data_IF_464226083759
#
_entry.id   IF_464226083759
#
_cell.length_a   1.000
_cell.length_b   1.000
_cell.length_c   1.000
_cell.angle_alpha   90.00
_cell.angle_beta   90.00
_cell.angle_gamma   90.00
#
_symmetry.space_group_name_H-M   'P 1'
#
loop_
_entity.id
_entity.type
_entity.pdbx_description
1 polymer ?
#
# COMPACT_ATOMS: atom_id res chain seq x y z
N UNK A 1 46.84 -7.68 0.92
CA UNK A 1 45.11 -7.47 0.86
C UNK A 1 44.56 -6.03 0.96
N UNK A 2 44.43 -5.57 -0.05
CA UNK A 2 44.12 -4.32 -0.52
C UNK A 2 43.09 -3.43 0.27
N UNK A 3 43.69 -2.71 1.04
CA UNK A 3 42.44 -1.78 2.03
C UNK A 3 41.21 -1.27 1.71
N UNK A 4 41.32 -1.10 0.21
CA UNK A 4 40.29 -0.39 -1.33
C UNK A 4 39.07 -1.75 -0.87
N UNK A 5 40.01 -3.32 -1.20
CA UNK A 5 38.79 -3.83 -0.90
C UNK A 5 37.98 -4.33 0.35
N UNK A 6 38.34 -3.75 1.34
CA UNK A 6 37.49 -3.57 2.53
C UNK A 6 36.68 -2.63 2.72
N UNK A 7 37.31 -1.53 2.49
CA UNK A 7 35.99 -0.03 2.64
C UNK A 7 35.34 -0.82 1.03
N UNK A 8 35.20 -1.21 -0.13
CA UNK A 8 34.42 -1.37 -0.69
C UNK A 8 33.10 -2.08 -0.64
N UNK A 9 33.73 -3.53 0.48
CA UNK A 9 32.96 -4.72 1.08
C UNK A 9 32.02 -3.86 2.31
N UNK A 10 32.38 -2.84 3.23
CA UNK A 10 31.67 -2.18 4.29
C UNK A 10 31.13 -1.42 3.75
N UNK A 11 31.17 -0.58 2.52
CA UNK A 11 29.75 -0.04 1.74
C UNK A 11 28.78 -0.69 1.21
N UNK A 12 29.31 -2.19 0.81
CA UNK A 12 28.28 -2.90 -0.08
C UNK A 12 27.30 -3.22 1.09
N UNK A 13 27.38 -3.66 2.53
CA UNK A 13 27.14 -3.78 3.87
C UNK A 13 26.11 -2.94 4.13
N UNK A 14 26.58 -1.82 4.58
CA UNK A 14 26.18 -0.29 4.65
C UNK A 14 24.75 -0.60 3.48
N UNK A 15 25.24 0.05 2.58
CA UNK A 15 24.02 -0.71 1.54
C UNK A 15 22.80 -1.46 1.57
N UNK A 16 22.95 -2.87 1.91
CA UNK A 16 22.04 -3.66 2.14
C UNK A 16 21.43 -3.53 3.77
N UNK A 17 22.28 -2.77 4.64
CA UNK A 17 21.31 -2.93 5.41
C UNK A 17 20.52 -1.63 5.58
N UNK A 18 20.53 -0.46 5.25
CA UNK A 18 19.49 0.54 4.63
C UNK A 18 18.48 0.19 3.85
N UNK A 19 18.69 -0.78 2.75
CA UNK A 19 17.53 -1.75 2.02
C UNK A 19 16.70 -1.99 2.85
N UNK A 20 17.29 -3.02 4.08
CA UNK A 20 16.68 -3.69 4.80
C UNK A 20 15.98 -2.80 5.93
N UNK A 21 16.04 -2.04 6.50
CA UNK A 21 15.60 -1.05 6.88
C UNK A 21 14.18 -0.23 6.25
N UNK A 22 14.70 0.09 5.52
CA UNK A 22 13.75 0.92 4.63
C UNK A 22 12.25 -0.25 3.99
N UNK A 23 12.92 -1.28 3.72
CA UNK A 23 11.61 -2.45 3.60
C UNK A 23 11.02 -2.88 4.66
N UNK A 24 11.38 -2.86 6.18
CA UNK A 24 10.89 -2.76 7.64
C UNK A 24 10.12 -2.12 7.36
N UNK A 25 10.52 -0.59 7.60
CA UNK A 25 9.33 0.51 7.82
C UNK A 25 8.29 0.60 6.73
N UNK A 26 8.50 -0.10 5.77
CA UNK A 26 6.71 -0.07 4.68
C UNK A 26 6.04 -1.18 4.96
N UNK A 27 6.71 -2.39 5.57
CA UNK A 27 5.74 -3.37 6.38
C UNK A 27 5.15 -3.20 7.70
N UNK A 28 6.27 -2.27 8.12
CA UNK A 28 5.52 -1.81 9.62
C UNK A 28 4.42 -0.99 8.97
N UNK A 29 4.46 0.09 8.16
CA UNK A 29 3.59 1.17 7.75
C UNK A 29 1.93 0.16 6.99
N UNK A 30 2.09 -0.39 6.17
CA UNK A 30 0.99 -1.18 5.72
C UNK A 30 0.63 -2.36 6.63
N UNK A 31 1.19 -2.84 7.60
CA UNK A 31 0.39 -3.31 8.92
C UNK A 31 -0.30 -2.38 9.12
N UNK A 32 0.11 -1.51 9.69
CA UNK A 32 -0.48 -0.41 10.68
C UNK A 32 -1.81 -0.03 9.84
N UNK A 33 -1.75 0.47 8.46
CA UNK A 33 -2.85 0.86 8.00
C UNK A 33 -3.53 -0.23 7.90
N UNK A 34 -3.68 -1.20 7.25
CA UNK A 34 -4.14 -2.75 7.11
C UNK A 34 -5.29 -2.63 8.68
N UNK A 35 -4.60 -2.47 10.19
CA UNK A 35 -5.52 -2.70 11.27
C UNK A 35 -6.35 -1.44 11.39
N UNK A 36 -6.18 -0.10 10.82
CA UNK A 36 -6.90 0.96 11.20
C UNK A 36 -8.20 1.30 10.45
N UNK A 37 -7.92 0.47 8.84
CA UNK A 37 -8.38 1.07 7.70
C UNK A 37 -9.77 0.57 8.32
N UNK A 38 -9.99 -0.76 8.44
CA UNK A 38 -11.62 -1.24 8.88
C UNK A 38 -12.63 -0.38 9.85
N UNK A 39 -11.61 -0.12 11.40
CA UNK A 39 -12.39 0.65 12.67
C UNK A 39 -12.79 2.22 11.55
N UNK A 40 -11.38 2.55 10.75
CA UNK A 40 -11.98 4.01 10.24
C UNK A 40 -13.10 4.00 9.52
N UNK A 41 -13.25 2.90 8.67
CA UNK A 41 -14.30 2.79 7.00
C UNK A 41 -15.36 2.69 8.07
N UNK A 42 -16.01 1.91 9.14
CA UNK A 42 -17.03 1.59 9.95
C UNK A 42 -17.25 3.10 10.95
N UNK A 43 -16.64 3.62 11.07
CA UNK A 43 -17.04 4.96 11.92
C UNK A 43 -17.02 5.74 11.39
N UNK A 44 -16.53 6.13 9.86
CA UNK A 44 -16.55 7.21 9.43
C UNK A 44 -17.40 7.05 8.23
N UNK A 45 -17.63 6.23 7.97
CA UNK A 45 -18.54 6.00 6.29
C UNK A 45 -19.85 4.81 6.98
N UNK A 46 -19.85 4.13 8.33
CA UNK A 46 -21.00 3.34 8.45
C UNK A 46 -20.93 1.95 7.61
N UNK A 47 -20.25 1.55 7.18
CA UNK A 47 -19.89 0.50 6.27
C UNK A 47 -20.24 -0.62 7.04
N UNK A 48 -20.92 -2.24 6.44
CA UNK A 48 -20.97 -3.22 7.85
C UNK A 48 -19.93 -4.06 7.89
N UNK A 49 -19.46 -4.62 9.17
CA UNK A 49 -18.39 -5.21 9.52
C UNK A 49 -18.06 -6.12 8.21
N UNK A 50 -19.25 -6.59 7.98
CA UNK A 50 -19.30 -7.88 7.02
C UNK A 50 -18.36 -7.61 5.83
N UNK A 51 -18.82 -6.01 4.95
CA UNK A 51 -18.22 -6.10 3.94
C UNK A 51 -17.26 -5.41 3.57
N UNK A 52 -16.84 -4.95 5.17
CA UNK A 52 -15.44 -4.66 5.09
C UNK A 52 -14.64 -5.53 4.80
N UNK A 53 -14.71 -6.87 5.88
CA UNK A 53 -13.88 -7.96 6.02
C UNK A 53 -13.82 -8.76 4.66
N UNK A 54 -14.97 -8.56 4.10
CA UNK A 54 -14.76 -9.10 2.47
C UNK A 54 -14.00 -8.24 1.18
N UNK A 55 -14.17 -6.89 1.78
CA UNK A 55 -13.18 -6.03 0.98
C UNK A 55 -11.51 -5.82 1.43
N UNK A 56 -11.64 -5.92 2.24
CA UNK A 56 -10.30 -5.99 2.86
C UNK A 56 -9.54 -7.06 3.14
N UNK A 57 -10.03 -7.86 3.72
CA UNK A 57 -9.38 -9.32 3.96
C UNK A 57 -9.84 -10.03 2.66
N UNK A 58 -10.79 -10.12 1.89
CA UNK A 58 -10.47 -11.02 0.34
C UNK A 58 -10.54 -10.29 -0.71
N UNK A 59 -11.10 -9.09 -1.79
CA UNK A 59 -11.06 -8.61 -2.58
C UNK A 59 -9.27 -8.34 -2.99
N UNK A 60 -9.34 -7.64 -1.77
CA UNK A 60 -8.12 -6.57 -2.12
C UNK A 60 -6.38 -7.05 -2.28
N UNK A 61 -6.87 -8.01 -1.41
CA UNK A 61 -5.00 -8.56 -1.32
C UNK A 61 -5.33 -9.85 -2.72
N UNK A 62 -6.46 -10.58 -3.10
CA UNK A 62 -6.83 -10.89 -4.64
C UNK A 62 -6.09 -9.80 -5.63
N UNK A 63 -6.61 -9.13 -6.05
CA UNK A 63 -6.23 -7.57 -6.99
C UNK A 63 -5.12 -7.73 -6.40
N UNK A 64 -4.44 -7.52 -5.57
CA UNK A 64 -2.92 -6.95 -5.57
C UNK A 64 -1.63 -8.47 -5.82
N UNK A 65 -2.65 -9.43 -5.43
CA UNK A 65 -1.38 -10.78 -6.09
C UNK A 65 -1.64 -10.66 -7.22
N UNK A 66 -2.93 -10.49 -8.64
CA UNK A 66 -3.06 -10.25 -9.65
C UNK A 66 -1.71 -9.23 -10.63
N UNK A 67 -1.61 -7.99 -9.56
CA UNK A 67 -1.29 -7.14 -10.18
C UNK A 67 0.66 -6.83 -10.12
N UNK A 68 1.00 -7.52 -8.98
CA UNK A 68 2.31 -7.95 -8.61
C UNK A 68 3.25 -8.14 -9.82
N UNK A 69 2.70 -10.01 -9.97
CA UNK A 69 3.63 -10.19 -11.71
C UNK A 69 3.24 -9.28 -12.81
N UNK A 70 2.37 -8.35 -12.75
CA UNK A 70 2.56 -7.57 -14.53
C UNK A 70 3.18 -6.37 -13.94
N UNK A 71 3.35 -6.22 -12.92
CA UNK A 71 4.16 -4.51 -12.42
C UNK A 71 5.70 -5.51 -12.30
N UNK A 72 5.79 -6.83 -11.97
CA UNK A 72 7.41 -7.36 -12.71
C UNK A 72 7.76 -7.51 -13.97
N UNK A 73 6.47 -8.20 -14.54
CA UNK A 73 6.95 -8.40 -16.11
C UNK A 73 7.05 -6.62 -16.67
N UNK A 74 6.77 -5.41 -16.18
CA UNK A 74 6.87 -4.46 -16.63
C UNK A 74 8.14 -3.39 -16.64
N UNK A 75 8.34 -3.67 -14.87
CA UNK A 75 9.66 -3.76 -14.62
C UNK A 75 11.12 -4.24 -15.25
N UNK A 76 10.61 -5.53 -16.52
CA UNK A 76 11.36 -6.40 -16.92
C UNK A 76 11.72 -5.72 -18.24
N UNK A 77 10.89 -5.19 -18.85
CA UNK A 77 10.77 -4.76 -20.16
C UNK A 77 11.27 -3.39 -20.22
N UNK A 78 11.24 -1.98 -19.21
CA UNK A 78 11.85 -1.20 -19.91
C UNK A 78 13.61 -0.91 -20.01
N UNK A 79 13.73 -0.13 -20.89
CA UNK A 79 14.85 0.06 -21.82
C UNK A 79 16.12 0.50 -20.73
N UNK A 80 15.68 0.68 -19.93
CA UNK A 80 16.89 1.69 -18.75
C UNK A 80 17.27 0.87 -17.77
N UNK A 81 18.79 -0.11 -18.35
CA UNK A 81 18.51 -1.22 -16.93
C UNK A 81 19.58 -0.68 -15.41
N UNK A 82 19.80 0.57 -15.57
CA UNK A 82 20.71 1.17 -14.26
C UNK A 82 19.02 2.04 -13.38
N UNK A 83 18.33 2.40 -13.84
CA UNK A 83 17.07 3.15 -13.20
C UNK A 83 16.06 2.51 -13.08
N UNK A 84 15.36 1.10 -13.94
CA UNK A 84 14.51 0.19 -14.03
C UNK A 84 13.79 0.18 -12.41
N UNK A 85 14.32 -0.71 -11.39
CA UNK A 85 13.46 -0.53 -10.59
C UNK A 85 13.45 0.56 -9.30
N UNK A 86 14.80 1.54 -9.67
CA UNK A 86 14.51 3.18 -8.61
C UNK A 86 13.35 3.72 -9.38
N UNK A 87 12.82 3.42 -10.53
CA UNK A 87 12.19 4.84 -10.76
C UNK A 87 10.45 4.40 -10.32
N UNK A 88 10.32 2.53 -10.71
CA UNK A 88 9.78 2.60 -10.00
C UNK A 88 8.73 2.58 -8.77
N UNK A 89 9.72 2.32 -7.53
CA UNK A 89 10.10 2.36 -6.30
C UNK A 89 9.76 4.24 -5.67
N UNK A 90 10.61 5.36 -6.83
CA UNK A 90 10.08 6.62 -6.59
C UNK A 90 8.40 6.81 -6.68
N UNK A 91 8.60 6.42 -7.66
CA UNK A 91 6.69 6.23 -8.77
C UNK A 91 5.55 5.75 -7.26
N UNK A 92 6.28 4.68 -6.94
CA UNK A 92 5.07 3.86 -5.96
C UNK A 92 5.13 4.85 -4.64
N UNK A 93 6.13 5.31 -4.31
CA UNK A 93 6.41 6.28 -3.03
C UNK A 93 5.45 7.59 -2.98
N UNK A 94 5.55 7.89 -3.97
CA UNK A 94 4.88 9.46 -4.31
C UNK A 94 3.48 9.37 -4.50
N UNK A 95 2.88 7.94 -5.01
CA UNK A 95 1.25 7.67 -5.20
C UNK A 95 1.22 7.04 -3.82
N UNK A 96 1.73 6.71 -3.17
CA UNK A 96 1.39 6.32 -1.93
C UNK A 96 1.37 7.62 -0.95
N UNK A 97 2.67 8.27 -0.47
CA UNK A 97 1.71 9.82 -0.12
C UNK A 97 1.24 10.44 -0.37
N UNK A 98 0.49 10.65 -1.75
CA UNK A 98 -0.16 11.09 -1.98
C UNK A 98 -1.66 10.73 -1.74
N UNK A 99 -1.90 9.19 -1.69
CA UNK A 99 -3.10 8.75 -1.75
C UNK A 99 -3.52 8.49 -0.24
N UNK A 100 -2.53 7.77 0.36
CA UNK A 100 -2.80 7.60 1.95
C UNK A 100 -3.46 8.89 2.69
N UNK A 101 -3.23 9.90 2.40
CA UNK A 101 -3.96 11.03 3.32
C UNK A 101 -5.52 11.66 2.45
N UNK A 102 -5.61 10.81 1.40
CA UNK A 102 -6.95 11.33 0.77
C UNK A 102 -7.73 10.34 1.18
N UNK A 103 -7.29 9.25 1.50
CA UNK A 103 -8.31 8.36 1.96
C UNK A 103 -8.89 8.76 3.42
N UNK A 104 -8.43 9.38 4.23
CA UNK A 104 -8.98 10.60 5.80
C UNK A 104 -9.94 11.27 5.05
N UNK A 105 -9.98 11.70 4.39
CA UNK A 105 -11.11 12.48 3.66
C UNK A 105 -11.96 12.09 2.79
N UNK A 106 -11.98 10.92 2.46
CA UNK A 106 -12.84 10.39 1.42
C UNK A 106 -14.83 10.47 2.39
N UNK A 107 -14.77 10.75 3.73
CA UNK A 107 -15.88 11.42 3.80
C UNK A 107 -16.57 12.53 2.94
N UNK A 108 -15.73 13.52 3.28
CA UNK A 108 -15.78 14.84 2.76
C UNK A 108 -16.24 15.12 1.39
N UNK A 109 -15.05 14.30 0.75
CA UNK A 109 -14.94 13.89 -0.50
C UNK A 109 -16.93 13.55 -0.98
N UNK A 110 -17.01 12.72 -0.33
CA UNK A 110 -18.21 11.97 -0.22
C UNK A 110 -19.61 12.73 -0.61
N UNK A 111 -19.51 13.05 0.62
CA UNK A 111 -20.76 14.53 1.31
C UNK A 111 -20.67 15.38 -0.01
N UNK A 112 -19.19 16.01 -0.34
CA UNK A 112 -19.37 17.04 -1.58
C UNK A 112 -20.20 16.82 -2.81
N UNK A 113 -20.05 15.53 -2.79
CA UNK A 113 -20.63 14.61 -4.34
C UNK A 113 -21.62 14.23 -3.86
N UNK A 114 -22.35 14.51 -3.24
CA UNK A 114 -24.20 14.54 -3.14
C UNK A 114 -24.51 12.89 -1.69
N UNK A 115 -23.48 12.19 -0.89
CA UNK A 115 -24.06 11.64 0.09
C UNK A 115 -24.31 12.61 1.01
N UNK A 116 -25.26 12.14 1.91
CA UNK A 116 -25.94 12.96 2.84
C UNK A 116 -26.16 12.19 4.15
N UNK A 117 -25.12 12.78 5.23
CA UNK A 117 -25.06 12.43 6.48
C UNK A 117 -26.33 12.69 7.55
N UNK A 118 -26.87 10.92 7.37
CA UNK A 118 -27.73 11.10 8.09
C UNK A 118 -27.50 11.39 9.36
N UNK A 119 -28.68 12.71 9.86
CA UNK A 119 -28.64 13.38 11.14
C UNK A 119 -29.45 12.75 11.94
N UNK A 120 -28.71 12.25 13.19
CA UNK A 120 -29.35 11.61 14.13
C UNK A 120 -30.20 12.23 14.42
N UNK A 121 -31.52 12.60 14.62
CA UNK A 121 -32.72 13.36 15.03
C UNK A 121 -32.96 12.75 16.14
N UNK A 122 -32.65 13.31 17.32
CA UNK A 122 -32.92 12.75 18.37
C UNK A 122 -35.00 12.54 18.53
N UNK A 123 -34.99 11.45 18.04
CA UNK A 123 -36.32 11.22 17.74
C UNK A 123 -36.74 10.01 18.65
N UNK A 124 -36.89 9.62 19.48
CA UNK A 124 -37.52 9.02 20.86
C UNK A 124 -38.60 8.60 20.13
N UNK A 125 -38.60 7.25 19.61
CA UNK A 125 -39.58 6.14 18.58
C UNK A 125 -39.62 6.30 17.70
N UNK A 126 -39.32 4.62 17.38
CA UNK A 126 -39.68 3.87 15.66
C UNK A 126 -38.18 3.24 15.36
N UNK A 127 -38.22 2.10 15.80
CA UNK A 127 -37.20 1.32 15.23
C UNK A 127 -36.94 1.48 13.63
N UNK A 128 -36.66 2.08 13.00
CA UNK A 128 -35.88 2.15 11.21
C UNK A 128 -34.81 3.07 11.58
N UNK A 129 -33.99 2.95 11.46
CA UNK A 129 -32.31 3.62 11.77
C UNK A 129 -32.40 3.99 10.42
N UNK A 130 -32.15 5.24 9.96
CA UNK A 130 -32.41 5.91 8.82
C UNK A 130 -31.21 5.02 8.13
N UNK A 131 -30.73 4.66 6.84
CA UNK A 131 -29.87 4.12 6.44
C UNK A 131 -29.08 5.51 6.00
N UNK A 132 -27.74 5.72 6.44
CA UNK A 132 -26.22 6.22 5.76
C UNK A 132 -26.15 5.99 4.70
N UNK A 133 -26.74 6.31 3.81
CA UNK A 133 -26.39 6.39 2.21
C UNK A 133 -25.01 7.08 1.82
N UNK A 134 -24.20 6.87 2.65
CA UNK A 134 -22.64 7.32 2.90
C UNK A 134 -21.93 6.33 1.43
N UNK A 135 -22.74 5.48 0.09
CA UNK A 135 -22.19 4.75 -0.32
C UNK A 135 -20.84 5.27 -1.58
N UNK A 136 -21.10 6.50 -1.58
CA UNK A 136 -20.22 7.48 -2.55
C UNK A 136 -18.75 7.69 -1.66
N UNK A 137 -18.76 7.76 -0.47
CA UNK A 137 -17.45 7.77 0.52
C UNK A 137 -17.19 6.48 0.45
N UNK A 138 -17.83 5.70 1.04
CA UNK A 138 -17.50 4.21 0.92
C UNK A 138 -16.42 3.50 -0.39
N UNK A 139 -17.43 3.83 -1.56
CA UNK A 139 -16.76 3.18 -2.59
C UNK A 139 -15.24 4.06 -3.15
N UNK A 140 -15.32 5.56 -2.99
CA UNK A 140 -14.10 6.31 -2.74
C UNK A 140 -12.83 5.81 -1.90
N UNK A 141 -13.06 5.48 -0.61
CA UNK A 141 -12.89 4.84 0.42
C UNK A 141 -11.96 4.14 0.08
N UNK A 142 -12.57 2.59 -0.68
CA UNK A 142 -11.79 1.69 -0.90
C UNK A 142 -11.09 1.66 -2.20
N UNK A 143 -11.43 2.75 -3.11
CA UNK A 143 -10.48 3.05 -3.98
C UNK A 143 -9.32 3.57 -3.92
N UNK A 144 -9.24 4.60 -3.04
CA UNK A 144 -8.21 5.66 -2.78
C UNK A 144 -7.07 4.15 -1.73
N UNK A 145 -7.79 3.99 -1.06
CA UNK A 145 -6.88 2.84 -0.18
C UNK A 145 -6.59 1.84 -1.17
N UNK A 146 -7.30 1.07 -2.06
CA UNK A 146 -6.95 -0.45 -3.10
C UNK A 146 -5.26 0.24 -3.82
N UNK A 147 -5.65 1.28 -4.47
CA UNK A 147 -4.35 1.92 -5.19
C UNK A 147 -3.51 2.14 -4.19
N UNK A 148 -3.53 2.80 -3.25
CA UNK A 148 -2.41 3.08 -1.94
C UNK A 148 -1.60 1.69 -1.81
N UNK A 149 -2.62 0.52 -1.51
CA UNK A 149 -2.04 -0.83 -1.38
C UNK A 149 -1.63 -1.33 -2.05
N UNK A 150 -1.93 -1.15 -3.20
CA UNK A 150 -1.49 -1.77 -4.44
C UNK A 150 0.33 -0.93 -4.61
N UNK A 151 0.43 0.54 -4.68
CA UNK A 151 1.80 1.13 -5.03
C UNK A 151 2.54 0.50 -3.78
N UNK A 152 2.37 0.33 -2.92
CA UNK A 152 3.05 0.07 -1.68
C UNK A 152 3.35 -1.30 -2.11
N UNK A 153 2.62 -2.08 -2.18
CA UNK A 153 2.89 -3.72 -2.49
C UNK A 153 3.96 -4.06 -3.48
N UNK A 154 3.64 -2.97 -4.71
CA UNK A 154 4.56 -2.89 -5.49
C UNK A 154 6.30 -2.18 -5.39
N UNK A 155 6.18 -1.59 -4.26
CA UNK A 155 7.55 -0.64 -4.31
C UNK A 155 7.90 -1.65 -2.85
N UNK A 156 7.42 -2.63 -2.33
CA UNK A 156 7.91 -3.80 -1.62
C UNK A 156 8.85 -5.05 -1.99
N UNK A 157 8.18 -5.25 -3.36
CA UNK A 157 8.41 -6.24 -4.41
C UNK A 157 9.74 -5.87 -5.00
N UNK A 158 9.33 -4.65 -5.17
CA UNK A 158 10.78 -4.27 -6.27
C UNK A 158 12.39 -3.39 -5.18
N UNK A 159 11.38 -3.29 -4.11
CA UNK A 159 12.82 -2.88 -3.49
C UNK A 159 13.68 -4.77 -2.76
N UNK A 160 13.06 -5.28 -2.58
CA UNK A 160 13.16 -7.28 -2.46
C UNK A 160 14.31 -7.12 -4.18
N UNK A 161 13.71 -7.26 -5.29
CA UNK A 161 14.46 -7.74 -6.49
C UNK A 161 15.69 -6.66 -6.21
N UNK A 162 15.74 -5.28 -5.79
CA UNK A 162 16.67 -4.28 -5.90
C UNK A 162 17.75 -5.38 -5.30
N UNK A 163 17.65 -6.00 -3.73
CA UNK A 163 18.76 -6.31 -3.21
C UNK A 163 19.23 -7.42 -3.81
N UNK A 164 18.66 -8.62 -4.07
CA UNK A 164 19.59 -9.71 -5.14
C UNK A 164 19.96 -9.25 -6.32
N UNK A 165 19.73 -8.43 -6.97
CA UNK A 165 20.27 -7.60 -8.20
C UNK A 165 21.50 -6.95 -7.54
N UNK A 166 21.62 -6.75 -6.45
CA UNK A 166 22.80 -6.02 -6.07
C UNK A 166 23.83 -7.54 -5.52
N UNK A 167 23.19 -7.88 -5.08
CA UNK A 167 24.28 -9.33 -4.40
C UNK A 167 25.02 -10.13 -5.97
N UNK A 168 26.19 -10.47 -5.42
CA UNK A 168 27.20 -11.59 -6.17
C UNK A 168 26.05 -12.70 -6.22
N UNK A 169 26.49 -13.63 -7.65
CA UNK A 169 25.35 -14.41 -8.39
C UNK A 169 25.67 -15.44 -7.91
N UNK A 170 26.47 -15.73 -6.59
CA UNK A 170 26.90 -17.38 -5.88
C UNK A 170 25.54 -16.88 -4.82
N UNK A 171 25.24 -16.39 -4.31
CA UNK A 171 25.06 -15.68 -3.01
C UNK A 171 23.34 -15.58 -3.44
N UNK A 172 23.05 -15.27 -4.77
CA UNK A 172 21.76 -14.51 -5.13
C UNK A 172 20.67 -16.06 -5.28
N UNK A 173 20.92 -17.40 -5.16
CA UNK A 173 19.85 -18.22 -4.24
C UNK A 173 19.54 -18.15 -2.58
N UNK A 174 20.35 -18.01 -1.75
CA UNK A 174 20.24 -17.76 -0.44
C UNK A 174 19.46 -16.82 0.04
N UNK A 175 19.45 -15.42 -0.87
CA UNK A 175 19.09 -14.15 -0.46
C UNK A 175 17.53 -14.34 -1.14
N UNK A 176 16.99 -15.31 -1.95
CA UNK A 176 16.07 -15.24 -2.60
C UNK A 176 15.33 -16.13 -1.86
N UNK A 177 15.53 -16.79 -0.76
CA UNK A 177 15.24 -18.22 0.04
C UNK A 177 14.36 -17.08 1.14
#
# INVERSE_FOLDING_TARGET
MNKDKIVQSSLRVLKYFVYSILNGGLVFSTSTVSCLISPFMYIKTGMSISTISLIFGGIIPLIVSFIQPIFGLLSDIFPIKRFKRRFFIVIGSIIAIILLPFVSYSDSIGIALGDTKGTLSNSTNSSSATENDMIISQVLGVIFISFSSTSVVIVQNMDRALIVDNIESEYQHNANS
#
